data_IF_066883285029
#
_entry.id   IF_066883285029
#
_cell.length_a   1.000
_cell.length_b   1.000
_cell.length_c   1.000
_cell.angle_alpha   90.00
_cell.angle_beta   90.00
_cell.angle_gamma   90.00
#
_symmetry.space_group_name_H-M   'P 1'
#
loop_
_entity.id
_entity.type
_entity.pdbx_description
1 polymer ?
#
# COMPACT_ATOMS: atom_id res chain seq x y z
N UNK A 1 -1.39 29.01 -9.96
CA UNK A 1 0.38 28.41 -9.71
C UNK A 1 0.08 26.68 -9.72
N UNK A 2 1.33 26.34 -10.34
CA UNK A 2 1.72 24.88 -10.81
C UNK A 2 1.85 24.12 -9.17
N UNK A 3 1.58 23.53 -9.05
CA UNK A 3 1.86 22.39 -7.41
C UNK A 3 2.83 21.84 -7.66
N UNK A 4 3.88 22.32 -6.25
CA UNK A 4 5.76 21.82 -6.21
C UNK A 4 5.45 20.84 -5.31
N UNK A 5 6.05 19.80 -5.97
CA UNK A 5 6.29 18.37 -4.63
C UNK A 5 7.36 18.43 -5.20
N UNK A 6 7.99 17.77 -3.68
CA UNK A 6 9.41 17.41 -3.58
C UNK A 6 9.22 15.99 -3.44
N UNK A 7 10.45 15.57 -3.32
CA UNK A 7 10.14 13.75 -3.63
C UNK A 7 11.88 13.61 -2.68
N UNK A 8 11.45 12.48 -2.20
CA UNK A 8 12.85 11.90 -1.27
C UNK A 8 13.12 10.19 -1.67
N UNK A 9 13.62 10.16 -2.12
CA UNK A 9 14.31 9.10 -3.05
C UNK A 9 13.56 8.90 -3.84
N UNK A 10 14.50 8.58 -5.52
CA UNK A 10 13.72 8.27 -6.78
C UNK A 10 14.04 6.41 -6.83
N UNK A 11 13.66 5.92 -6.46
CA UNK A 11 13.58 4.30 -6.43
C UNK A 11 12.19 4.30 -7.36
N UNK A 12 11.42 2.55 -7.39
CA UNK A 12 10.70 2.26 -8.47
C UNK A 12 9.10 3.63 -8.18
N UNK A 13 8.79 3.57 -6.33
CA UNK A 13 7.60 4.36 -6.32
C UNK A 13 7.55 5.63 -6.86
N UNK A 14 8.75 6.25 -6.00
CA UNK A 14 8.89 7.52 -6.18
C UNK A 14 9.15 8.05 -7.30
N UNK A 15 10.42 7.62 -8.03
CA UNK A 15 10.99 8.05 -9.50
C UNK A 15 9.22 7.79 -10.16
N UNK A 16 8.62 6.29 -10.17
CA UNK A 16 7.33 6.43 -10.81
C UNK A 16 6.20 7.37 -10.80
N UNK A 17 6.10 8.17 -9.49
CA UNK A 17 5.55 9.13 -8.96
C UNK A 17 5.70 10.62 -9.48
N UNK A 18 7.49 10.67 -9.59
CA UNK A 18 8.06 11.86 -10.03
C UNK A 18 7.61 11.97 -11.09
N UNK A 19 7.46 10.89 -12.69
CA UNK A 19 7.32 10.86 -13.81
C UNK A 19 5.82 11.55 -14.09
N UNK A 20 5.49 10.57 -13.44
CA UNK A 20 3.40 10.53 -13.14
C UNK A 20 2.95 12.17 -13.03
N UNK A 21 3.65 13.04 -12.05
CA UNK A 21 3.23 13.68 -11.11
C UNK A 21 3.40 15.41 -12.40
N UNK A 22 5.07 14.87 -13.11
CA UNK A 22 5.58 16.11 -14.24
C UNK A 22 4.62 15.50 -15.59
N UNK A 23 4.30 14.42 -15.87
CA UNK A 23 3.21 14.17 -16.80
C UNK A 23 1.87 15.58 -16.83
N UNK A 24 1.50 14.97 -15.27
CA UNK A 24 0.37 16.33 -15.10
C UNK A 24 0.53 17.46 -15.34
N UNK A 25 2.26 18.52 -14.94
CA UNK A 25 2.12 19.62 -14.86
C UNK A 25 2.70 20.05 -13.76
N UNK A 26 2.80 19.39 -13.10
CA UNK A 26 3.15 19.87 -11.35
C UNK A 26 4.72 20.19 -11.96
N UNK A 27 5.32 21.09 -10.81
CA UNK A 27 6.62 21.33 -10.74
C UNK A 27 7.16 19.75 -9.46
N UNK A 28 8.09 19.54 -10.25
CA UNK A 28 8.80 17.83 -9.60
C UNK A 28 10.05 18.73 -8.92
N UNK A 29 10.69 18.69 -7.83
CA UNK A 29 12.01 18.54 -7.36
C UNK A 29 12.15 17.55 -6.74
N UNK A 30 13.68 16.77 -6.89
CA UNK A 30 14.15 15.46 -6.45
C UNK A 30 15.51 15.34 -5.39
N UNK A 31 14.94 14.85 -4.39
CA UNK A 31 16.37 14.35 -3.51
C UNK A 31 17.15 12.63 -3.70
N UNK A 32 17.84 11.77 -4.21
CA UNK A 32 18.60 10.76 -3.74
C UNK A 32 19.34 10.42 -3.43
N UNK A 33 19.35 9.41 -2.43
CA UNK A 33 20.47 9.33 -1.60
C UNK A 33 21.93 9.19 -2.42
N UNK A 34 21.74 9.25 -3.66
CA UNK A 34 23.10 9.39 -4.84
C UNK A 34 22.43 9.89 -6.01
N UNK A 35 23.36 10.24 -6.76
CA UNK A 35 23.04 11.32 -7.82
C UNK A 35 22.66 10.52 -8.87
N UNK A 36 22.60 9.11 -8.97
CA UNK A 36 21.86 7.86 -9.74
C UNK A 36 20.67 8.46 -8.99
N UNK A 37 19.48 8.50 -10.10
CA UNK A 37 19.63 8.51 -11.23
C UNK A 37 19.02 9.91 -12.20
N UNK A 38 20.17 10.86 -11.32
CA UNK A 38 19.80 12.34 -11.63
C UNK A 38 19.81 13.08 -13.13
N UNK A 39 21.15 12.53 -14.05
CA UNK A 39 20.83 12.68 -15.32
C UNK A 39 19.41 11.96 -16.59
N UNK A 40 18.88 11.18 -16.15
CA UNK A 40 17.86 10.52 -16.88
C UNK A 40 16.51 11.27 -15.83
N UNK A 41 16.24 11.25 -14.70
CA UNK A 41 15.29 11.90 -13.84
C UNK A 41 15.03 13.33 -14.64
N UNK A 42 16.30 14.23 -14.43
CA UNK A 42 16.39 15.12 -15.45
C UNK A 42 15.74 15.59 -17.13
N UNK A 43 16.16 14.62 -17.57
CA UNK A 43 15.57 14.19 -19.40
C UNK A 43 14.63 14.05 -18.90
N UNK A 44 13.47 13.60 -17.71
CA UNK A 44 12.22 13.49 -18.32
C UNK A 44 11.05 14.52 -16.91
N UNK A 45 12.15 15.97 -17.08
CA UNK A 45 11.46 17.14 -16.23
C UNK A 45 11.52 17.09 -15.14
N UNK A 46 12.16 15.94 -14.10
CA UNK A 46 12.27 16.29 -12.66
C UNK A 46 13.57 17.36 -12.73
N UNK A 47 13.53 18.35 -11.73
CA UNK A 47 14.36 19.01 -11.05
C UNK A 47 15.53 17.76 -9.78
N UNK A 48 16.74 17.73 -10.18
CA UNK A 48 16.92 16.40 -8.91
C UNK A 48 17.95 18.53 -8.34
N UNK A 49 18.30 17.72 -7.07
CA UNK A 49 19.09 18.45 -6.26
C UNK A 49 19.73 17.76 -5.82
N UNK A 50 21.03 18.06 -4.89
CA UNK A 50 22.35 17.50 -4.31
C UNK A 50 22.01 17.43 -3.09
N UNK A 51 21.15 18.07 -2.19
CA UNK A 51 21.12 18.05 -0.90
C UNK A 51 19.48 18.20 -0.21
N UNK A 52 18.90 17.53 1.14
CA UNK A 52 18.03 18.02 1.90
C UNK A 52 17.71 19.52 1.59
N UNK A 53 18.74 20.32 2.00
CA UNK A 53 18.51 21.87 2.15
C UNK A 53 17.80 22.53 0.99
N UNK A 54 18.53 22.02 0.12
CA UNK A 54 18.05 22.71 -1.61
C UNK A 54 16.93 22.57 -1.91
N UNK A 55 16.57 21.12 -1.54
CA UNK A 55 15.17 20.42 -1.84
C UNK A 55 14.00 20.94 -0.74
N UNK A 56 14.00 21.56 0.46
CA UNK A 56 13.26 22.16 1.46
C UNK A 56 13.43 23.87 1.12
N UNK A 57 14.48 24.70 0.20
CA UNK A 57 14.51 25.71 -0.03
C UNK A 57 13.53 25.65 -1.18
N UNK A 58 12.91 24.93 -2.43
CA UNK A 58 12.36 24.98 -2.87
C UNK A 58 10.99 25.16 -2.49
N UNK A 59 10.61 25.42 -1.04
CA UNK A 59 9.61 25.60 -0.64
C UNK A 59 8.37 24.79 -1.43
N UNK A 60 8.49 23.82 -1.50
CA UNK A 60 7.06 22.63 -1.72
C UNK A 60 6.16 22.54 -1.12
N UNK A 61 4.90 22.29 -1.67
CA UNK A 61 3.19 22.47 -1.36
C UNK A 61 3.05 20.72 -0.21
N UNK A 62 3.71 20.17 -1.26
CA UNK A 62 4.02 18.87 -0.32
C UNK A 62 5.07 17.80 -0.54
N UNK A 63 6.12 17.31 0.17
CA UNK A 63 7.51 16.69 0.62
C UNK A 63 6.75 15.26 0.34
N UNK A 64 7.46 14.46 -0.21
CA UNK A 64 6.94 13.24 -0.53
C UNK A 64 8.28 12.11 -0.11
N UNK A 65 8.38 11.21 0.91
CA UNK A 65 9.36 10.47 1.99
C UNK A 65 9.02 8.85 1.05
N UNK A 66 9.91 9.02 -0.30
CA UNK A 66 9.58 7.33 -0.69
C UNK A 66 10.90 6.90 -0.78
N UNK A 67 11.66 7.35 0.48
CA UNK A 67 12.79 6.53 0.96
C UNK A 67 12.10 5.06 2.03
N UNK A 68 13.42 3.80 2.13
CA UNK A 68 12.61 2.73 3.00
C UNK A 68 12.53 3.09 4.43
N UNK A 69 11.64 2.17 5.05
CA UNK A 69 11.55 3.25 6.40
C UNK A 69 12.44 3.00 7.44
N UNK A 70 13.45 1.91 6.99
CA UNK A 70 14.55 1.87 8.08
C UNK A 70 14.99 3.03 7.99
N UNK A 71 15.23 3.83 6.88
CA UNK A 71 16.21 5.07 6.61
C UNK A 71 15.06 6.12 7.24
N UNK A 72 13.70 6.14 7.84
CA UNK A 72 12.60 7.43 8.12
C UNK A 72 12.88 8.41 9.19
N UNK A 73 14.49 7.83 10.54
CA UNK A 73 14.85 8.48 10.91
C UNK A 73 16.07 9.14 10.88
N UNK A 74 16.36 8.81 9.96
CA UNK A 74 17.51 9.61 9.28
C UNK A 74 17.26 10.71 8.49
N UNK A 75 16.45 10.32 7.50
CA UNK A 75 16.01 11.57 6.68
C UNK A 75 15.10 12.50 7.29
N UNK A 76 14.27 12.20 8.20
CA UNK A 76 12.82 13.05 8.99
C UNK A 76 14.11 13.94 10.52
N UNK A 77 15.13 13.63 10.66
CA UNK A 77 16.13 14.00 11.40
C UNK A 77 17.11 15.52 10.85
N UNK A 78 16.93 14.89 9.50
CA UNK A 78 17.52 15.66 8.19
C UNK A 78 16.95 16.91 7.79
N UNK A 79 15.58 16.70 7.96
CA UNK A 79 14.65 17.17 7.42
C UNK A 79 14.17 18.47 8.17
N UNK A 80 14.03 18.10 9.71
CA UNK A 80 13.45 18.93 11.20
C UNK A 80 13.85 20.14 10.98
N UNK A 81 15.40 20.53 10.58
CA UNK A 81 15.45 22.07 10.65
C UNK A 81 15.77 22.55 9.43
N UNK A 82 14.84 22.03 8.44
CA UNK A 82 15.21 22.37 6.97
C UNK A 82 13.80 22.84 6.58
N UNK A 83 12.95 22.22 6.58
CA UNK A 83 11.54 22.38 6.13
C UNK A 83 10.74 23.08 7.25
N UNK A 84 9.60 24.68 6.45
CA UNK A 84 8.95 24.97 7.03
C UNK A 84 7.50 24.58 7.19
N UNK A 85 7.16 23.81 8.58
CA UNK A 85 6.27 23.13 8.59
C UNK A 85 4.89 23.92 8.92
N UNK A 86 4.62 25.38 8.36
CA UNK A 86 3.83 26.22 8.16
C UNK A 86 3.22 26.09 6.88
N UNK A 87 4.22 26.00 6.14
CA UNK A 87 3.98 25.62 4.63
C UNK A 87 3.90 24.35 3.81
N UNK A 88 5.01 23.57 3.96
CA UNK A 88 5.24 22.21 3.60
C UNK A 88 4.29 21.21 4.23
N UNK A 89 3.74 20.55 3.33
CA UNK A 89 2.95 19.29 4.03
C UNK A 89 3.65 18.16 3.96
N UNK A 90 4.06 17.23 4.90
CA UNK A 90 4.87 15.87 4.69
C UNK A 90 4.12 14.61 4.57
N UNK A 91 4.68 13.74 3.89
CA UNK A 91 3.66 12.58 3.57
C UNK A 91 4.85 11.29 3.07
N UNK A 92 4.31 9.93 3.21
CA UNK A 92 4.82 9.38 2.52
C UNK A 92 4.47 8.24 2.21
N UNK A 93 4.91 7.02 1.70
CA UNK A 93 4.37 5.91 0.60
C UNK A 93 5.13 4.43 1.16
N UNK A 94 5.25 4.31 2.50
CA UNK A 94 5.40 3.37 3.20
C UNK A 94 4.61 2.09 3.27
N UNK A 95 4.77 1.33 3.42
CA UNK A 95 3.73 0.10 3.70
C UNK A 95 3.13 -0.10 5.30
N UNK A 96 3.51 0.56 6.10
CA UNK A 96 3.18 0.40 7.60
C UNK A 96 3.03 1.78 7.77
N UNK A 97 2.67 2.06 8.35
CA UNK A 97 1.48 3.46 9.05
C UNK A 97 1.81 3.93 10.35
N UNK A 98 1.87 3.26 11.41
CA UNK A 98 2.05 3.41 12.38
C UNK A 98 3.22 3.97 13.13
N UNK A 99 4.20 2.85 12.74
CA UNK A 99 5.76 3.16 12.69
C UNK A 99 5.99 4.36 12.28
N UNK A 100 5.90 4.83 10.61
CA UNK A 100 6.01 6.07 10.43
C UNK A 100 5.35 7.19 11.16
N UNK A 101 4.26 7.02 11.66
CA UNK A 101 4.13 8.53 12.53
C UNK A 101 4.28 8.67 13.76
N UNK A 102 4.67 7.53 14.40
CA UNK A 102 5.46 7.32 15.59
C UNK A 102 6.95 8.16 15.25
N UNK A 103 7.40 7.76 14.28
CA UNK A 103 8.74 8.32 13.97
C UNK A 103 8.88 9.63 13.03
N UNK A 104 7.47 10.15 12.68
CA UNK A 104 7.50 11.79 12.53
C UNK A 104 6.94 11.89 13.85
N UNK A 105 6.74 11.61 14.78
CA UNK A 105 6.28 12.00 15.93
C UNK A 105 7.34 12.60 16.87
N UNK A 106 8.37 11.32 17.34
CA UNK A 106 9.56 11.61 17.80
C UNK A 106 9.99 12.49 17.27
N UNK A 107 10.39 13.47 16.20
CA UNK A 107 11.26 14.71 15.88
C UNK A 107 9.73 16.19 15.56
N UNK A 108 8.92 15.92 15.73
CA UNK A 108 8.18 17.01 16.51
C UNK A 108 7.91 17.66 14.74
N UNK A 109 7.24 16.19 13.71
CA UNK A 109 6.91 16.98 12.69
C UNK A 109 5.49 16.24 12.15
N UNK A 110 4.74 16.08 13.49
CA UNK A 110 3.41 15.37 13.13
C UNK A 110 2.23 16.67 12.84
N UNK A 111 2.38 17.91 13.35
CA UNK A 111 1.10 18.69 12.62
C UNK A 111 1.14 19.27 11.06
N UNK A 112 2.41 18.65 10.22
CA UNK A 112 2.34 19.07 9.05
C UNK A 112 2.71 17.52 8.34
N UNK A 113 2.43 16.49 8.97
CA UNK A 113 2.30 15.44 8.30
C UNK A 113 0.79 14.63 7.75
N UNK A 114 0.96 13.63 7.00
CA UNK A 114 -0.35 12.98 6.57
C UNK A 114 0.05 12.15 5.90
N UNK A 115 -0.22 10.80 6.51
CA UNK A 115 0.37 9.12 6.17
C UNK A 115 0.01 8.69 4.70
N UNK A 116 0.55 8.06 3.96
CA UNK A 116 -0.46 7.58 2.50
C UNK A 116 0.55 6.47 2.16
N UNK A 117 0.08 5.81 1.51
CA UNK A 117 0.50 4.17 1.01
C UNK A 117 -0.87 4.28 -0.02
N UNK A 118 0.38 4.32 -1.32
CA UNK A 118 -0.50 3.63 -2.98
C UNK A 118 -0.57 2.04 -2.91
N UNK A 119 -1.11 1.77 -3.26
CA UNK A 119 -1.40 0.08 -2.96
C UNK A 119 -1.09 0.21 -4.48
N UNK A 120 0.19 0.27 -5.02
CA UNK A 120 1.24 0.14 -6.60
C UNK A 120 2.42 -0.65 -5.78
N UNK A 121 2.85 -1.55 -6.78
CA UNK A 121 3.85 -1.99 -6.61
C UNK A 121 4.42 -3.68 -7.86
N UNK A 122 5.65 -3.76 -8.01
CA UNK A 122 5.66 -4.93 -8.71
C UNK A 122 7.27 -5.68 -8.03
N UNK A 123 7.05 -6.86 -8.49
CA UNK A 123 8.58 -7.35 -8.02
C UNK A 123 9.83 -6.49 -8.01
N UNK A 124 10.26 -6.01 -9.29
CA UNK A 124 10.76 -4.92 -9.72
C UNK A 124 11.39 -4.15 -8.61
N UNK A 125 12.66 -3.04 -8.60
CA UNK A 125 13.45 -1.99 -7.92
C UNK A 125 14.22 -1.14 -8.87
N UNK A 126 14.18 0.05 -8.05
CA UNK A 126 15.07 1.20 -8.68
C UNK A 126 14.35 1.82 -9.63
N UNK A 127 15.25 2.94 -9.96
CA UNK A 127 14.76 3.82 -11.13
C UNK A 127 14.64 3.52 -11.95
N UNK A 128 15.58 2.79 -13.00
CA UNK A 128 15.14 1.56 -14.10
C UNK A 128 14.05 0.73 -14.55
N UNK A 129 13.40 0.26 -13.29
CA UNK A 129 11.83 0.48 -13.10
C UNK A 129 10.62 0.66 -13.03
N UNK A 130 10.93 2.13 -12.99
CA UNK A 130 10.18 3.57 -12.65
C UNK A 130 9.69 3.56 -13.96
N UNK A 131 8.31 3.51 -14.07
CA UNK A 131 6.68 3.86 -14.78
C UNK A 131 5.41 4.56 -14.50
N UNK A 132 5.04 6.00 -15.41
CA UNK A 132 3.86 6.79 -14.92
C UNK A 132 2.96 5.64 -14.67
N UNK A 133 3.07 4.62 -15.52
CA UNK A 133 1.99 3.90 -15.41
C UNK A 133 1.85 3.03 -14.40
N UNK A 134 2.33 2.43 -13.90
CA UNK A 134 2.45 1.89 -12.21
C UNK A 134 1.11 2.10 -11.56
N UNK A 135 1.10 3.28 -11.22
CA UNK A 135 -0.20 4.17 -10.82
C UNK A 135 -1.80 3.72 -11.34
N UNK A 136 -2.00 3.42 -12.64
CA UNK A 136 -2.89 3.30 -13.29
C UNK A 136 -3.98 2.31 -12.77
N UNK A 137 -5.12 3.03 -12.18
CA UNK A 137 -5.79 2.60 -11.36
C UNK A 137 -6.13 2.51 -9.98
N UNK A 138 -4.27 2.35 -9.72
CA UNK A 138 -3.99 2.39 -8.50
C UNK A 138 -4.99 2.87 -7.06
N UNK A 139 -5.42 2.11 -5.91
CA UNK A 139 -5.95 2.90 -4.71
C UNK A 139 -4.74 3.72 -3.69
N UNK A 140 -5.07 4.85 -3.38
CA UNK A 140 -3.87 5.28 -2.31
C UNK A 140 -5.13 4.93 -0.93
N UNK A 141 -4.46 4.54 0.14
CA UNK A 141 -4.69 4.81 1.50
C UNK A 141 -4.15 5.80 2.17
N UNK A 142 -5.05 6.80 2.59
CA UNK A 142 -4.34 7.62 3.52
C UNK A 142 -4.58 7.81 5.07
N UNK A 143 -3.64 7.97 5.65
CA UNK A 143 -4.26 7.73 7.25
C UNK A 143 -4.10 9.15 8.11
N UNK A 144 -4.84 9.39 8.64
CA UNK A 144 -5.38 10.16 9.43
C UNK A 144 -5.56 9.99 11.02
N UNK A 145 -5.27 11.10 11.78
CA UNK A 145 -5.61 10.82 13.26
C UNK A 145 -6.39 11.90 13.91
N UNK A 146 -6.65 12.32 15.06
CA UNK A 146 -7.24 13.72 15.31
C UNK A 146 -6.41 14.62 15.23
N UNK A 147 -5.23 14.49 15.37
CA UNK A 147 -4.46 16.16 15.37
C UNK A 147 -3.80 16.07 13.67
N UNK A 148 -4.48 15.67 12.42
CA UNK A 148 -4.45 15.96 11.03
C UNK A 148 -5.05 16.76 11.20
N UNK A 149 -4.67 17.83 10.35
CA UNK A 149 -5.44 19.05 9.93
C UNK A 149 -5.67 19.11 8.24
N UNK A 150 -7.13 19.26 8.23
CA UNK A 150 -7.80 19.27 6.91
C UNK A 150 -6.84 20.03 5.73
N UNK A 151 -6.31 20.93 5.81
CA UNK A 151 -5.40 21.63 4.78
C UNK A 151 -4.05 20.57 4.25
N UNK A 152 -3.57 19.68 5.20
CA UNK A 152 -3.02 18.81 4.86
C UNK A 152 -3.36 17.73 4.48
N UNK A 153 -4.48 17.32 4.99
CA UNK A 153 -5.00 15.83 4.12
C UNK A 153 -5.29 16.53 2.58
N UNK A 154 -6.05 17.81 3.00
CA UNK A 154 -6.26 18.23 1.31
C UNK A 154 -5.19 18.09 0.16
N UNK A 155 -4.34 18.86 0.60
CA UNK A 155 -3.30 19.45 -0.06
C UNK A 155 -2.73 17.59 -0.63
N UNK A 156 -2.03 16.35 0.02
CA UNK A 156 -2.03 15.20 -0.07
C UNK A 156 -3.10 14.33 -0.56
N UNK A 157 -4.60 15.15 -0.52
CA UNK A 157 -5.46 14.14 -1.47
C UNK A 157 -5.74 14.63 -2.98
N UNK A 158 -4.92 16.05 -3.33
CA UNK A 158 -4.92 16.45 -4.46
C UNK A 158 -4.34 16.25 -5.00
N UNK A 159 -2.94 15.95 -4.61
CA UNK A 159 -1.77 15.18 -5.42
C UNK A 159 -2.28 13.73 -5.96
N UNK A 160 -3.24 13.13 -4.99
CA UNK A 160 -3.05 11.59 -5.89
C UNK A 160 -4.41 11.71 -6.25
N UNK A 161 -5.34 12.56 -6.62
CA UNK A 161 -7.03 12.55 -7.58
C UNK A 161 -6.53 13.40 -8.87
N UNK A 162 -6.02 14.52 -8.22
CA UNK A 162 -6.28 15.76 -9.53
C UNK A 162 -4.72 15.40 -10.06
N UNK A 163 -3.97 14.77 -9.89
CA UNK A 163 -2.40 15.00 -10.15
C UNK A 163 -2.24 13.83 -10.39
N UNK A 164 -2.28 12.65 -9.71
CA UNK A 164 -2.17 11.03 -10.32
C UNK A 164 -3.31 10.66 -10.94
N UNK A 165 -4.25 11.18 -10.98
CA UNK A 165 -5.68 10.47 -11.64
C UNK A 165 -5.90 9.26 -10.13
N UNK A 166 -5.73 8.96 -9.31
CA UNK A 166 -5.79 8.00 -8.37
C UNK A 166 -7.26 8.46 -7.62
N UNK A 167 -7.83 7.13 -7.41
CA UNK A 167 -8.82 7.25 -6.30
C UNK A 167 -8.38 6.97 -4.57
N UNK A 168 -8.72 7.24 -3.73
CA UNK A 168 -8.00 7.16 -2.43
C UNK A 168 -9.37 6.86 -1.09
N UNK A 169 -9.07 6.03 -0.39
CA UNK A 169 -9.13 6.02 0.64
C UNK A 169 -9.13 6.51 2.03
N UNK A 170 -9.59 6.82 3.00
CA UNK A 170 -9.13 7.22 4.65
C UNK A 170 -9.10 5.87 5.84
N UNK A 171 -8.36 5.90 6.31
CA UNK A 171 -8.07 5.05 7.22
C UNK A 171 -7.50 5.63 8.79
N UNK A 172 -7.19 5.23 9.91
CA UNK A 172 -6.95 5.01 10.83
C UNK A 172 -5.47 4.45 10.56
N UNK A 173 -4.18 4.54 11.07
CA UNK A 173 -2.80 3.55 11.08
C UNK A 173 -2.76 2.36 11.01
N UNK A 174 -3.53 2.20 12.64
CA UNK A 174 -4.18 0.69 13.05
C UNK A 174 -4.64 -0.22 12.07
N UNK A 175 -6.25 0.35 11.77
CA UNK A 175 -6.75 -0.40 10.61
C UNK A 175 -6.26 -0.45 9.06
N UNK A 176 -5.45 0.74 8.34
CA UNK A 176 -4.57 0.31 7.65
C UNK A 176 -3.58 -1.33 8.11
N UNK A 177 -2.61 -0.82 9.25
CA UNK A 177 -1.53 -1.69 9.05
C UNK A 177 -2.48 -3.80 9.18
N UNK A 178 -3.02 -3.56 10.18
CA UNK A 178 -4.26 -4.75 9.84
C UNK A 178 -4.47 -5.13 8.63
N UNK A 179 -4.97 -4.56 7.92
CA UNK A 179 -5.79 -4.72 6.72
C UNK A 179 -4.43 -5.25 5.98
N UNK A 180 -3.10 -4.20 5.81
CA UNK A 180 -1.68 -4.16 4.85
C UNK A 180 -1.46 -5.59 5.28
N UNK A 181 -1.66 -6.11 6.93
CA UNK A 181 -0.77 -6.99 6.98
C UNK A 181 -1.69 -8.51 7.10
N UNK A 182 -2.75 -8.85 6.40
CA UNK A 182 -3.75 -9.58 6.21
C UNK A 182 -3.79 -9.59 4.46
N UNK A 183 -3.49 -8.27 3.51
CA UNK A 183 -3.83 -8.89 1.89
C UNK A 183 -2.66 -8.46 1.05
N UNK A 184 -1.20 -8.36 2.04
CA UNK A 184 0.08 -8.36 1.82
C UNK A 184 1.26 -8.91 2.34
N UNK A 185 1.55 -8.11 3.85
CA UNK A 185 2.31 -9.58 4.53
C UNK A 185 2.50 -10.55 4.58
N UNK A 186 1.09 -11.16 4.94
CA UNK A 186 0.82 -12.72 5.65
C UNK A 186 1.11 -13.11 3.81
N UNK A 187 0.55 -12.82 3.22
CA UNK A 187 0.36 -13.58 1.78
C UNK A 187 2.08 -13.49 1.50
N UNK A 188 2.85 -12.70 1.50
CA UNK A 188 4.30 -12.42 1.28
C UNK A 188 5.27 -13.78 1.86
N UNK A 189 4.92 -13.74 3.39
CA UNK A 189 5.54 -14.70 4.25
C UNK A 189 5.22 -16.29 3.58
N UNK A 190 3.49 -16.40 3.51
CA UNK A 190 3.19 -17.60 2.98
C UNK A 190 3.74 -18.25 1.30
N UNK A 191 4.01 -17.05 0.75
CA UNK A 191 4.54 -17.46 -0.58
C UNK A 191 5.94 -18.02 -0.49
N UNK A 192 6.69 -17.23 0.44
CA UNK A 192 8.03 -17.68 0.63
C UNK A 192 7.98 -19.40 0.91
N UNK A 193 7.28 -19.28 2.15
CA UNK A 193 7.31 -20.66 3.14
C UNK A 193 6.75 -21.54 2.11
N UNK A 194 6.16 -21.69 0.88
CA UNK A 194 6.01 -22.30 -0.18
C UNK A 194 7.07 -22.89 -0.96
N UNK A 195 7.66 -21.87 -1.43
CA UNK A 195 9.05 -21.52 -2.38
C UNK A 195 9.94 -22.86 -1.36
N UNK A 196 10.23 -22.39 0.33
CA UNK A 196 11.33 -23.01 1.41
C UNK A 196 10.86 -24.31 0.88
N UNK A 197 9.54 -24.79 0.68
CA UNK A 197 9.43 -25.81 0.60
C UNK A 197 9.25 -27.33 -0.64
N UNK A 198 9.32 -26.40 -1.57
CA UNK A 198 9.75 -26.81 -3.03
C UNK A 198 11.15 -27.02 -2.92
N UNK A 199 12.07 -25.72 -2.39
CA UNK A 199 13.24 -26.04 -2.68
C UNK A 199 14.17 -27.61 -1.53
N UNK A 200 13.18 -28.31 -0.35
CA UNK A 200 13.69 -29.14 0.58
C UNK A 200 13.07 -30.05 0.13
N UNK A 201 11.99 -30.41 -1.49
CA UNK A 201 11.56 -31.40 -1.32
C UNK A 201 12.65 -32.35 -2.35
N UNK A 202 12.83 -33.43 -1.89
CA UNK A 202 13.73 -34.27 -3.28
C UNK A 202 13.51 -34.47 -4.62
N UNK A 203 12.33 -34.06 -4.84
CA UNK A 203 11.50 -34.24 -6.19
C UNK A 203 11.71 -32.84 -6.85
N UNK A 204 12.09 -31.71 -5.80
CA UNK A 204 11.99 -30.87 -6.84
C UNK A 204 11.64 -30.34 -8.26
N UNK A 205 12.48 -30.62 -8.99
CA UNK A 205 13.02 -30.48 -10.28
C UNK A 205 11.58 -31.29 -10.95
N UNK A 206 11.01 -32.47 -10.57
CA UNK A 206 9.87 -33.35 -11.30
C UNK A 206 8.65 -32.20 -10.87
N UNK A 207 8.10 -31.63 -9.28
CA UNK A 207 7.61 -30.64 -9.11
C UNK A 207 7.69 -29.80 -9.81
N UNK A 208 8.65 -28.67 -9.79
CA UNK A 208 9.24 -27.78 -10.78
C UNK A 208 8.71 -27.62 -12.08
N UNK A 209 8.64 -28.66 -12.95
CA UNK A 209 8.57 -29.31 -14.49
C UNK A 209 7.21 -29.57 -14.50
N UNK A 210 6.55 -29.78 -13.32
CA UNK A 210 5.01 -30.02 -13.40
C UNK A 210 3.90 -28.64 -12.77
N UNK A 211 4.70 -28.02 -12.36
CA UNK A 211 4.37 -26.59 -12.13
C UNK A 211 3.14 -25.69 -12.88
N UNK A 212 1.97 -25.24 -12.70
CA UNK A 212 0.82 -24.65 -13.90
C UNK A 212 0.62 -23.35 -13.07
N UNK A 213 -0.57 -22.81 -13.25
CA UNK A 213 -1.38 -21.86 -12.47
C UNK A 213 -1.27 -21.53 -11.60
N UNK A 214 -1.96 -22.48 -10.59
CA UNK A 214 -1.80 -21.98 -8.93
C UNK A 214 -0.56 -21.81 -7.94
N UNK A 215 0.53 -22.67 -8.64
CA UNK A 215 1.84 -22.59 -8.73
C UNK A 215 2.61 -21.30 -8.71
N UNK A 216 2.40 -20.75 -10.41
CA UNK A 216 3.02 -19.41 -10.77
C UNK A 216 2.05 -17.97 -9.52
N UNK A 217 0.97 -18.33 -9.87
CA UNK A 217 0.12 -17.37 -8.61
C UNK A 217 0.36 -16.93 -7.76
N UNK A 218 0.64 -18.29 -6.85
CA UNK A 218 0.86 -18.31 -5.61
C UNK A 218 2.43 -17.90 -4.92
N UNK A 219 3.03 -18.07 -5.85
CA UNK A 219 4.66 -17.70 -5.96
C UNK A 219 5.64 -16.47 -6.38
N UNK A 220 4.30 -16.03 -7.14
CA UNK A 220 5.01 -14.71 -7.64
C UNK A 220 5.36 -13.56 -6.75
N UNK A 221 4.64 -13.56 -5.65
CA UNK A 221 5.56 -12.21 -4.33
C UNK A 221 6.62 -12.84 -3.86
N UNK A 222 6.54 -14.30 -4.01
CA UNK A 222 8.57 -14.58 -3.54
C UNK A 222 9.58 -14.51 -4.20
N UNK A 223 8.77 -14.01 -5.43
CA UNK A 223 10.07 -13.22 -6.48
C UNK A 223 10.66 -12.05 -6.26
N UNK A 224 10.24 -11.39 -5.06
CA UNK A 224 10.72 -10.15 -4.78
C UNK A 224 11.84 -10.40 -3.71
N UNK A 225 12.61 -8.94 -3.59
CA UNK A 225 13.94 -9.37 -3.06
C UNK A 225 13.48 -9.64 -1.41
N UNK A 226 14.04 -10.73 -1.15
CA UNK A 226 14.06 -11.11 0.29
C UNK A 226 14.19 -10.31 1.51
N UNK A 227 15.15 -9.28 1.69
CA UNK A 227 15.41 -8.27 2.14
C UNK A 227 14.41 -7.02 2.40
N UNK A 228 13.35 -6.67 1.37
CA UNK A 228 12.14 -6.28 1.03
C UNK A 228 10.87 -6.68 1.54
N UNK A 229 11.16 -7.61 1.41
CA UNK A 229 10.17 -8.61 2.44
C UNK A 229 10.48 -8.55 3.41
N UNK A 230 11.25 -8.77 4.00
CA UNK A 230 11.65 -9.00 5.61
C UNK A 230 11.81 -7.76 6.34
N UNK A 231 11.88 -6.77 5.71
CA UNK A 231 11.86 -5.48 6.23
C UNK A 231 10.16 -5.05 6.56
N UNK A 232 9.67 -5.31 5.33
CA UNK A 232 8.46 -4.82 5.69
C UNK A 232 7.10 -5.69 6.62
N UNK A 233 7.97 -7.19 6.96
CA UNK A 233 7.35 -7.94 8.04
C UNK A 233 7.77 -7.69 8.92
N UNK A 234 9.22 -7.22 9.70
CA UNK A 234 9.53 -7.11 10.68
C UNK A 234 9.01 -5.65 11.11
N UNK A 235 8.85 -4.76 10.53
CA UNK A 235 7.98 -3.47 10.32
C UNK A 235 6.55 -3.70 11.25
N UNK A 236 5.94 -4.86 10.62
CA UNK A 236 4.43 -4.84 11.38
C UNK A 236 4.48 -6.27 11.94
N UNK A 237 5.14 -6.80 12.62
CA UNK A 237 5.33 -7.85 13.32
C UNK A 237 4.00 -8.50 13.78
N UNK A 238 3.38 -7.82 14.78
CA UNK A 238 2.90 -8.33 15.99
C UNK A 238 1.33 -8.42 14.83
N UNK A 239 0.69 -7.93 14.14
CA UNK A 239 0.08 -7.89 12.94
C UNK A 239 0.00 -9.81 12.19
N UNK A 240 1.49 -9.51 11.77
CA UNK A 240 1.62 -10.68 10.77
C UNK A 240 1.75 -11.94 11.73
N UNK A 241 2.38 -11.82 12.66
CA UNK A 241 2.25 -13.00 13.62
C UNK A 241 1.25 -13.72 14.13
N UNK A 242 0.10 -12.61 14.52
CA UNK A 242 -1.40 -12.95 14.81
C UNK A 242 -2.08 -13.81 13.36
N UNK A 243 -1.69 -13.17 12.22
CA UNK A 243 -2.10 -13.75 11.11
C UNK A 243 -1.43 -15.12 11.00
N UNK A 244 -0.37 -15.13 11.08
CA UNK A 244 0.01 -16.80 10.34
C UNK A 244 0.10 -17.53 11.68
N UNK A 245 -0.46 -17.35 13.06
CA UNK A 245 -1.12 -18.32 13.63
C UNK A 245 -2.13 -19.06 13.50
N UNK A 246 -3.29 -17.89 12.76
CA UNK A 246 -4.55 -18.59 12.55
C UNK A 246 -4.35 -19.05 11.51
N UNK A 247 -3.38 -18.62 10.56
CA UNK A 247 -3.40 -19.44 9.22
C UNK A 247 -2.52 -20.59 9.37
N UNK A 248 -1.70 -20.73 10.06
CA UNK A 248 -0.91 -22.27 10.75
C UNK A 248 -1.65 -23.23 11.71
N UNK A 249 -2.89 -22.36 12.54
CA UNK A 249 -4.35 -23.61 12.96
C UNK A 249 -5.58 -24.08 11.58
N UNK A 250 -5.46 -23.32 10.54
CA UNK A 250 -6.65 -23.64 9.63
C UNK A 250 -5.36 -24.49 8.76
N UNK A 251 -4.29 -24.47 8.54
CA UNK A 251 -3.62 -25.62 7.65
C UNK A 251 -3.58 -26.60 8.34
N UNK A 252 -3.20 -26.45 10.29
CA UNK A 252 -3.42 -28.41 10.82
C UNK A 252 -4.69 -28.52 11.00
N UNK A 253 -5.63 -27.78 11.06
CA UNK A 253 -6.59 -28.75 11.03
C UNK A 253 -7.17 -29.50 9.92
N UNK A 254 -6.86 -28.85 8.77
CA UNK A 254 -6.80 -29.57 7.27
C UNK A 254 -6.00 -30.86 6.98
N UNK A 255 -5.13 -30.60 7.67
CA UNK A 255 -4.19 -31.81 7.64
C UNK A 255 -4.64 -32.85 8.88
N UNK A 256 -5.04 -32.72 9.62
CA UNK A 256 -5.62 -33.65 10.70
C UNK A 256 -6.90 -34.16 9.95
N UNK A 257 -7.73 -33.72 9.12
CA UNK A 257 -9.01 -34.19 8.78
C UNK A 257 -8.46 -35.16 7.64
N UNK A 258 -7.26 -34.34 6.58
CA UNK A 258 -6.70 -35.52 5.71
C UNK A 258 -6.53 -36.54 6.39
N UNK A 259 -5.72 -36.71 7.66
CA UNK A 259 -4.93 -37.72 8.08
C UNK A 259 -6.14 -38.82 8.67
N UNK A 260 -6.90 -38.56 8.92
CA UNK A 260 -8.31 -38.94 9.80
C UNK A 260 -8.73 -40.13 8.60
N UNK A 261 -9.01 -39.33 7.58
CA UNK A 261 -9.52 -39.86 6.26
C UNK A 261 -8.94 -41.08 5.74
N UNK A 262 -7.66 -40.57 5.91
CA UNK A 262 -6.63 -41.92 4.78
C UNK A 262 -6.67 -43.06 6.41
N UNK A 263 -6.57 -42.58 7.23
CA UNK A 263 -6.19 -43.82 8.80
C UNK A 263 -7.55 -44.60 8.30
N UNK A 264 -8.83 -44.69 7.73
CA UNK A 264 -10.15 -45.07 8.20
C UNK A 264 -10.67 -45.57 6.80
N UNK A 265 -9.40 -46.33 6.10
CA UNK A 265 -9.90 -47.04 4.49
C UNK A 265 -10.70 -45.85 3.68
N UNK A 266 -10.98 -44.95 4.11
CA UNK A 266 -11.53 -44.47 2.41
C UNK A 266 -13.19 -43.33 2.96
N UNK A 267 -13.51 -43.83 4.01
CA UNK A 267 -15.21 -43.10 4.53
C UNK A 267 -14.54 -41.89 5.77
N UNK A 268 -14.52 -40.58 5.16
CA UNK A 268 -14.71 -39.79 6.56
C UNK A 268 -16.11 -39.66 7.33
N UNK A 269 -15.07 -39.43 8.80
CA UNK A 269 -16.75 -39.60 9.67
C UNK A 269 -17.23 -37.83 8.88
N UNK A 270 -18.76 -37.99 9.57
CA UNK A 270 -19.50 -36.98 9.60
C UNK A 270 -19.32 -35.44 9.94
N UNK A 271 -18.20 -35.56 11.23
CA UNK A 271 -17.21 -34.31 11.33
C UNK A 271 -16.31 -34.01 10.55
N UNK A 272 -15.75 -34.83 9.74
CA UNK A 272 -14.55 -34.88 8.96
C UNK A 272 -14.91 -34.15 7.30
N UNK A 273 -16.15 -34.75 6.98
CA UNK A 273 -17.04 -34.18 6.11
C UNK A 273 -17.61 -32.40 6.43
N UNK A 274 -17.69 -32.57 7.52
CA UNK A 274 -18.76 -31.09 8.08
C UNK A 274 -17.20 -30.09 7.62
N UNK A 275 -16.26 -30.12 8.76
CA UNK A 275 -14.88 -29.61 8.63
C UNK A 275 -14.32 -29.37 7.05
N UNK A 276 -14.20 -30.27 6.61
CA UNK A 276 -13.91 -30.17 4.98
C UNK A 276 -14.32 -29.37 4.36
N UNK A 277 -15.96 -29.20 3.92
CA UNK A 277 -17.02 -28.47 3.34
C UNK A 277 -16.53 -27.02 3.90
N UNK A 278 -16.82 -27.40 5.35
CA UNK A 278 -16.53 -25.82 5.78
C UNK A 278 -15.17 -25.22 5.34
N UNK A 279 -14.32 -25.60 5.53
CA UNK A 279 -13.01 -24.99 4.88
C UNK A 279 -13.22 -24.40 3.64
N UNK A 280 -13.73 -25.30 2.69
CA UNK A 280 -13.80 -24.75 1.48
C UNK A 280 -15.03 -23.87 0.94
N UNK A 281 -15.77 -23.80 1.98
CA UNK A 281 -16.92 -22.96 1.80
C UNK A 281 -17.05 -21.40 2.70
N UNK A 282 -15.97 -21.88 3.44
CA UNK A 282 -15.96 -19.86 4.03
C UNK A 282 -15.43 -18.93 3.19
N UNK A 283 -14.80 -19.01 2.77
CA UNK A 283 -14.46 -18.00 1.36
C UNK A 283 -15.03 -17.95 0.47
N UNK A 284 -16.73 -17.73 0.70
CA UNK A 284 -17.63 -18.02 -0.85
C UNK A 284 -18.03 -16.61 -1.27
N UNK A 285 -18.41 -15.68 0.05
CA UNK A 285 -18.53 -14.19 -0.42
C UNK A 285 -17.07 -13.72 -0.97
N UNK A 286 -16.11 -14.02 -0.72
CA UNK A 286 -14.65 -13.62 -1.59
C UNK A 286 -14.77 -13.89 -2.65
N UNK A 287 -15.22 -15.21 -3.19
CA UNK A 287 -15.34 -15.89 -4.18
C UNK A 287 -16.63 -15.15 -5.12
N UNK A 288 -17.98 -14.58 -4.74
CA UNK A 288 -18.98 -14.23 -5.14
C UNK A 288 -18.50 -12.40 -5.47
N UNK A 289 -17.83 -11.77 -4.44
CA UNK A 289 -17.32 -10.21 -4.44
C UNK A 289 -16.64 -10.60 -5.70
N UNK A 290 -15.51 -11.37 -6.15
CA UNK A 290 -14.49 -11.64 -7.36
C UNK A 290 -15.36 -11.79 -8.92
N UNK A 291 -16.03 -12.68 -8.39
CA UNK A 291 -17.39 -13.10 -10.17
C UNK A 291 -18.02 -11.36 -10.30
N UNK A 292 -18.47 -10.67 -9.57
CA UNK A 292 -18.84 -9.69 -9.57
C UNK A 292 -17.98 -8.72 -10.05
N UNK A 293 -16.74 -8.90 -10.02
CA UNK A 293 -15.40 -7.87 -9.89
C UNK A 293 -15.35 -7.71 -12.00
N UNK A 294 -15.57 -9.26 -11.97
CA UNK A 294 -15.50 -9.72 -13.53
C UNK A 294 -16.10 -9.12 -14.37
N UNK A 295 -17.62 -8.67 -14.28
CA UNK A 295 -18.46 -8.64 -15.37
C UNK A 295 -17.79 -7.24 -15.46
N UNK A 296 -18.15 -7.24 -17.32
CA UNK A 296 -17.70 -5.91 -18.26
C UNK A 296 -18.17 -4.62 -17.51
N UNK A 297 -19.60 -4.40 -17.11
CA UNK A 297 -20.11 -3.29 -16.77
C UNK A 297 -19.87 -2.89 -14.96
N UNK A 298 -18.93 -3.80 -14.39
CA UNK A 298 -18.86 -3.66 -12.81
C UNK A 298 -18.32 -2.53 -12.74
N UNK A 299 -17.39 -1.77 -13.35
CA UNK A 299 -17.41 -0.30 -13.18
C UNK A 299 -17.87 0.88 -13.71
N UNK A 300 -19.22 0.39 -14.48
CA UNK A 300 -19.97 1.37 -15.02
C UNK A 300 -21.52 1.34 -13.67
N UNK A 301 -21.03 0.40 -12.73
CA UNK A 301 -22.40 0.25 -11.92
C UNK A 301 -21.76 0.80 -10.91
N UNK A 302 -20.52 1.46 -10.41
CA UNK A 302 -20.13 2.10 -9.18
C UNK A 302 -20.81 3.17 -8.82
N UNK A 303 -21.75 3.10 -7.91
CA UNK A 303 -22.84 4.06 -7.81
C UNK A 303 -21.64 5.49 -7.10
N UNK A 304 -22.07 6.64 -7.71
CA UNK A 304 -21.16 7.85 -7.63
C UNK A 304 -22.28 8.55 -6.81
N UNK A 305 -21.80 8.90 -5.23
CA UNK A 305 -22.48 9.40 -4.07
C UNK A 305 -21.49 11.13 -3.84
N UNK A 306 -22.03 12.32 -3.51
CA UNK A 306 -21.18 13.16 -2.64
C UNK A 306 -21.12 13.06 -1.63
N UNK A 307 -19.99 13.65 -1.09
CA UNK A 307 -19.59 13.29 0.30
C UNK A 307 -19.78 15.00 0.72
N UNK A 308 -20.18 15.37 1.79
CA UNK A 308 -20.07 16.66 2.11
C UNK A 308 -19.44 16.29 3.50
N UNK A 309 -17.79 17.14 3.37
CA UNK A 309 -17.09 16.49 4.62
C UNK A 309 -17.12 17.89 5.94
N UNK A 310 -17.59 17.45 7.31
CA UNK A 310 -18.04 18.65 7.96
C UNK A 310 -16.71 19.25 8.80
N UNK A 311 -16.87 21.00 9.21
CA UNK A 311 -15.62 21.18 9.75
C UNK A 311 -14.91 20.40 10.33
N UNK A 312 -15.87 19.83 11.72
CA UNK A 312 -15.58 19.34 13.29
C UNK A 312 -15.87 17.83 12.81
N UNK A 313 -15.23 16.95 13.12
CA UNK A 313 -15.46 15.03 12.69
C UNK A 313 -15.21 14.71 11.59
N UNK A 314 -14.40 15.55 10.74
CA UNK A 314 -14.59 14.87 9.45
C UNK A 314 -13.62 13.45 9.21
N UNK A 315 -12.60 13.52 9.95
CA UNK A 315 -12.32 12.57 10.02
C UNK A 315 -12.53 11.00 10.47
N UNK A 316 -13.34 11.27 11.28
CA UNK A 316 -14.63 9.55 11.78
C UNK A 316 -15.37 9.92 10.52
N UNK A 317 -15.82 10.86 9.39
CA UNK A 317 -16.71 10.94 8.89
C UNK A 317 -16.14 10.10 7.70
N UNK A 318 -15.01 10.40 7.19
CA UNK A 318 -14.01 9.78 6.58
C UNK A 318 -13.69 8.24 6.46
N UNK A 319 -13.32 8.28 7.71
CA UNK A 319 -13.14 6.53 8.33
C UNK A 319 -14.66 5.34 8.32
N UNK A 320 -15.48 6.19 8.30
CA UNK A 320 -17.05 5.52 8.05
C UNK A 320 -17.38 5.13 6.56
N UNK A 321 -16.61 6.71 6.11
CA UNK A 321 -17.03 6.80 4.25
C UNK A 321 -16.01 5.51 3.66
N UNK A 322 -14.53 4.81 4.32
CA UNK A 322 -13.54 3.94 3.64
C UNK A 322 -14.94 2.38 4.28
N UNK A 323 -15.33 2.45 5.29
CA UNK A 323 -16.03 1.08 6.07
C UNK A 323 -17.26 1.15 5.04
N UNK A 324 -17.90 2.08 4.61
CA UNK A 324 -18.90 1.66 3.14
C UNK A 324 -18.35 0.86 2.08
N UNK A 325 -16.81 0.95 1.91
CA UNK A 325 -16.24 1.07 0.39
C UNK A 325 -16.20 2.02 -0.49
N UNK A 326 -16.26 3.40 0.18
CA UNK A 326 -16.44 4.81 -0.69
C UNK A 326 -15.15 4.85 -0.64
N UNK A 327 -14.88 5.52 -2.00
CA UNK A 327 -13.41 5.53 -2.79
C UNK A 327 -13.67 7.10 -3.30
N UNK A 328 -13.05 8.15 -2.51
CA UNK A 328 -13.28 9.32 -2.78
C UNK A 328 -12.58 8.91 -4.86
N UNK A 329 -12.81 9.81 -5.65
CA UNK A 329 -12.33 9.70 -6.73
C UNK A 329 -12.14 11.25 -7.43
N UNK A 330 -12.93 12.77 -6.59
CA UNK A 330 -12.43 13.96 -7.31
C UNK A 330 -13.24 14.61 -6.13
N UNK A 331 -12.81 15.89 -6.17
CA UNK A 331 -12.97 17.16 -4.95
C UNK A 331 -13.94 17.62 -5.68
N UNK A 332 -15.14 18.50 -5.85
CA UNK A 332 -15.70 19.51 -6.32
C UNK A 332 -15.91 20.51 -5.80
N UNK A 333 -15.34 20.95 -4.42
CA UNK A 333 -14.99 21.77 -3.90
C UNK A 333 -13.61 21.54 -2.60
N UNK A 334 -13.76 22.47 -1.67
CA UNK A 334 -13.08 22.90 -0.62
C UNK A 334 -13.41 21.31 0.49
N UNK A 335 -14.25 21.33 1.08
CA UNK A 335 -15.17 20.11 1.66
C UNK A 335 -16.23 19.11 1.04
N UNK A 336 -16.10 19.46 -0.20
CA UNK A 336 -16.98 18.45 -0.92
C UNK A 336 -16.27 17.65 -1.96
N UNK A 337 -16.44 16.40 -1.58
CA UNK A 337 -15.71 15.01 -2.63
C UNK A 337 -17.01 14.16 -3.18
N UNK A 338 -16.32 13.75 -4.07
CA UNK A 338 -17.34 12.47 -4.98
C UNK A 338 -16.74 11.01 -4.61
N UNK A 339 -17.52 10.28 -4.43
CA UNK A 339 -16.80 9.02 -3.79
C UNK A 339 -17.66 8.09 -5.06
N UNK A 340 -16.74 7.28 -5.07
CA UNK A 340 -17.41 5.88 -6.17
C UNK A 340 -17.48 4.63 -4.67
N UNK A 341 -18.85 3.97 -4.79
CA UNK A 341 -18.41 3.03 -3.97
C UNK A 341 -18.54 1.74 -4.56
N UNK A 342 -17.63 0.88 -3.94
CA UNK A 342 -16.69 -0.44 -4.28
C UNK A 342 -17.05 -1.40 -3.24
N UNK A 343 -17.84 -1.63 -3.04
CA UNK A 343 -17.95 -2.59 -1.35
C UNK A 343 -17.24 -4.13 -1.85
N UNK A 344 -16.43 -4.53 -0.78
CA UNK A 344 -15.72 -5.68 -1.25
C UNK A 344 -16.55 -7.22 -0.96
N UNK A 345 -17.48 -6.81 -0.04
CA UNK A 345 -18.35 -7.93 0.48
C UNK A 345 -19.65 -7.74 0.95
#
# INVERSE_FOLDING_TARGET
MKQRIAIVGLGLIGGSLARRLVNAGCEVVAWNHNDRPYETAEADGIRCVPTLAVLADAKPDVLVLCNPLKAMPQILGALKPLIDPSVTTLTDVGSVKEMVREQVRAVGLEHCYVGAHPMAGNELSGWESSDPTLYDGALWAITVDENTEYQRFRAVATMIVDHCANRLIVLDDTTHDRCAALISHMPHVISTAMINELVANPNRNIAAALAAGSWRDMTRVALTDPNRTRAMVEEDAANVEALLRNMANRLTLMANVLHGMAAQQGAPTAGDDKEMARFFVQGQPFREYKALTKEPDFAEHCETIELAIPETGWQQMLLESARRGEHIVRFDGYRQAMAQVRSSV
#
